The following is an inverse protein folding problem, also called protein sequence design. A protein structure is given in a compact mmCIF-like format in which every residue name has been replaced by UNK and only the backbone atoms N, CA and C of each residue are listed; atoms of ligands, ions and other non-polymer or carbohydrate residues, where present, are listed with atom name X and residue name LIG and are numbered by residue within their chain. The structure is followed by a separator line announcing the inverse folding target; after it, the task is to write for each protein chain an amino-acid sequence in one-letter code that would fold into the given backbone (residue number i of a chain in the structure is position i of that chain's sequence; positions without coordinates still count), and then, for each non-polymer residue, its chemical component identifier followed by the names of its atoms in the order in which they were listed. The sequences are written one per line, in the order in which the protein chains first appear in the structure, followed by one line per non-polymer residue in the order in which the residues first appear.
data_IF_380652936524
#
_entry.id   IF_380652936524
#
_cell.length_a   1.000
_cell.length_b   1.000
_cell.length_c   1.000
_cell.angle_alpha   90.00
_cell.angle_beta   90.00
_cell.angle_gamma   90.00
#
_symmetry.space_group_name_H-M   'P 1'
#
loop_
_entity.id
_entity.type
_entity.pdbx_description
1 polymer ?
#
# COMPACT_ATOMS: atom_id res chain seq x y z
N UNK A 1 4.23 -8.41 7.68
CA UNK A 1 4.66 -7.49 7.47
C UNK A 1 5.56 -7.58 5.89
N UNK A 2 4.93 -6.08 5.29
CA UNK A 2 6.00 -6.19 3.96
C UNK A 2 6.57 -4.71 3.89
N UNK A 3 7.90 -4.65 3.71
CA UNK A 3 8.22 -3.16 2.96
C UNK A 3 7.84 -2.87 1.66
N UNK A 4 7.27 -1.91 1.11
CA UNK A 4 6.49 -1.58 -0.26
C UNK A 4 7.58 -1.21 -0.80
N UNK A 5 7.96 -1.44 -1.93
CA UNK A 5 8.97 -0.83 -2.90
C UNK A 5 8.75 -0.94 -4.73
N UNK A 6 8.03 -0.30 -5.17
CA UNK A 6 7.36 -0.20 -6.31
C UNK A 6 6.11 -0.91 -6.60
N UNK A 7 5.28 -0.70 -5.48
CA UNK A 7 3.65 -1.63 -5.55
C UNK A 7 2.95 -0.83 -4.92
N UNK A 8 2.12 -1.13 -6.79
CA UNK A 8 0.74 -0.33 -6.68
C UNK A 8 -0.48 -0.74 -6.26
N UNK A 9 -0.64 -1.99 -5.37
CA UNK A 9 -1.44 -2.49 -4.72
C UNK A 9 -2.26 -3.42 -6.00
N UNK A 10 -2.09 -3.61 -7.22
CA UNK A 10 -2.51 -4.62 -8.01
C UNK A 10 -2.44 -6.19 -7.50
N UNK A 11 -3.05 -6.79 -8.04
CA UNK A 11 -3.14 -8.17 -7.56
C UNK A 11 -1.73 -9.04 -8.11
N UNK A 12 -0.97 -8.80 -8.98
CA UNK A 12 0.22 -9.27 -9.98
C UNK A 12 0.45 -10.51 -9.75
N UNK A 13 -0.94 -11.43 -9.99
CA UNK A 13 -0.91 -12.60 -10.23
C UNK A 13 0.21 -13.66 -10.81
N UNK A 14 0.90 -13.10 -11.64
CA UNK A 14 1.96 -14.31 -11.94
C UNK A 14 3.07 -13.98 -11.28
N UNK A 15 3.51 -12.96 -10.27
CA UNK A 15 4.53 -12.76 -8.97
C UNK A 15 3.53 -12.92 -7.74
N UNK A 16 2.96 -12.39 -7.41
CA UNK A 16 2.83 -12.59 -5.94
C UNK A 16 1.73 -13.83 -5.59
N UNK A 17 2.30 -14.53 -5.19
CA UNK A 17 2.13 -16.12 -4.83
C UNK A 17 2.34 -16.69 -3.40
N UNK A 18 1.35 -17.95 -3.09
CA UNK A 18 2.56 -18.14 -1.85
C UNK A 18 3.34 -19.03 -2.27
N UNK A 19 3.52 -19.13 -1.32
CA UNK A 19 5.34 -19.97 -1.10
C UNK A 19 5.21 -21.70 -1.61
N UNK A 20 3.78 -22.09 -1.67
CA UNK A 20 3.38 -23.70 -1.91
C UNK A 20 2.72 -23.66 -3.11
N UNK A 21 2.25 -22.19 -3.97
CA UNK A 21 2.28 -22.27 -5.27
C UNK A 21 3.16 -22.93 -6.53
N UNK A 22 2.61 -23.34 -7.38
CA UNK A 22 3.88 -23.16 -8.62
C UNK A 22 3.56 -22.37 -8.64
N UNK A 23 5.51 -21.65 -9.48
CA UNK A 23 5.92 -20.65 -9.45
C UNK A 23 6.43 -19.34 -9.38
N UNK A 24 6.19 -20.10 -7.73
CA UNK A 24 6.50 -18.96 -6.61
C UNK A 24 8.05 -18.79 -7.25
N UNK A 25 8.09 -17.51 -6.99
CA UNK A 25 9.68 -17.18 -6.86
C UNK A 25 9.52 -15.96 -6.20
N UNK A 26 10.50 -16.19 -4.58
CA UNK A 26 10.58 -14.87 -4.17
C UNK A 26 11.89 -13.57 -4.23
N UNK A 27 12.71 -13.86 -5.55
CA UNK A 27 13.21 -13.08 -6.17
C UNK A 27 11.86 -11.81 -6.75
N UNK A 28 11.53 -12.52 -7.66
CA UNK A 28 10.62 -11.59 -8.25
C UNK A 28 9.76 -11.11 -6.86
N UNK A 29 8.92 -11.60 -6.32
CA UNK A 29 8.24 -11.24 -5.26
C UNK A 29 8.55 -9.92 -4.41
N UNK A 30 9.87 -9.86 -4.07
CA UNK A 30 10.69 -9.12 -2.85
C UNK A 30 11.10 -7.67 -3.52
N UNK A 31 10.95 -8.07 -5.46
CA UNK A 31 11.51 -6.87 -5.71
C UNK A 31 10.33 -6.05 -5.81
N UNK A 32 9.28 -6.17 -5.06
CA UNK A 32 7.70 -5.27 -5.37
C UNK A 32 7.44 -4.99 -3.54
N UNK A 33 7.51 -6.10 -3.08
CA UNK A 33 7.51 -6.16 -1.80
C UNK A 33 8.20 -7.24 -0.78
N UNK A 34 9.39 -6.06 0.00
CA UNK A 34 10.02 -6.93 0.90
C UNK A 34 9.54 -7.93 2.30
N UNK A 35 10.23 -8.99 2.03
CA UNK A 35 8.64 -9.87 3.25
C UNK A 35 9.66 -9.24 4.77
N UNK A 36 9.34 -9.06 5.84
CA UNK A 36 9.39 -8.92 7.32
C UNK A 36 8.87 -9.79 7.91
N UNK A 37 9.03 -11.03 7.91
CA UNK A 37 8.90 -12.00 9.14
C UNK A 37 8.13 -13.07 8.41
N UNK A 38 6.86 -13.55 8.65
CA UNK A 38 6.54 -14.77 7.80
C UNK A 38 6.45 -14.74 6.45
N UNK A 39 6.70 -16.04 5.52
CA UNK A 39 6.41 -16.57 4.47
C UNK A 39 4.69 -16.80 3.91
N UNK A 40 4.18 -16.83 4.71
CA UNK A 40 2.34 -16.65 5.05
C UNK A 40 1.72 -15.92 4.34
N UNK A 41 1.31 -15.64 2.78
CA UNK A 41 1.35 -14.95 1.84
C UNK A 41 -0.19 -14.35 1.87
N UNK A 42 -1.61 -15.85 2.58
CA UNK A 42 -2.24 -15.75 2.20
C UNK A 42 -3.29 -14.55 2.73
N UNK A 43 -3.34 -14.08 3.73
CA UNK A 43 -3.81 -12.50 3.91
C UNK A 43 -3.66 -11.08 2.74
N UNK A 44 -2.43 -10.93 2.45
CA UNK A 44 -2.08 -10.42 1.70
C UNK A 44 -2.68 -10.68 0.13
N UNK A 45 -2.60 -11.89 -0.13
CA UNK A 45 -3.31 -12.26 -1.58
C UNK A 45 -4.71 -12.15 -1.13
N UNK A 46 -5.08 -12.68 0.22
CA UNK A 46 -6.62 -12.35 0.22
C UNK A 46 -7.42 -10.98 0.08
N UNK A 47 -6.42 -10.06 0.49
CA UNK A 47 -6.61 -8.34 0.64
C UNK A 47 -6.69 -7.74 -0.57
N UNK A 48 -5.69 -8.24 -1.32
CA UNK A 48 -5.30 -8.27 -3.20
C UNK A 48 -6.41 -8.38 -4.22
N UNK A 49 -6.99 -9.17 -3.80
CA UNK A 49 -8.22 -10.32 -4.76
C UNK A 49 -9.50 -9.51 -4.44
N UNK A 50 -9.70 -9.05 -3.34
CA UNK A 50 -11.01 -8.34 -2.83
C UNK A 50 -10.81 -6.55 -3.02
N UNK A 51 -9.56 -6.13 -3.52
CA UNK A 51 -9.27 -4.95 -3.29
C UNK A 51 -9.23 -4.52 -4.94
N UNK A 52 -8.72 -5.70 -5.61
CA UNK A 52 -9.20 -5.52 -7.13
C UNK A 52 -10.38 -6.18 -7.82
N UNK A 53 -11.35 -6.20 -7.09
CA UNK A 53 -12.64 -7.22 -7.11
C UNK A 53 -13.66 -5.73 -7.43
N UNK A 54 -13.68 -5.14 -8.49
CA UNK A 54 -14.38 -3.55 -8.79
C UNK A 54 -16.02 -3.95 -8.48
N UNK A 55 -16.39 -5.20 -8.02
CA UNK A 55 -18.19 -5.78 -7.57
C UNK A 55 -18.28 -4.94 -6.27
N UNK A 56 -17.33 -5.56 -5.41
CA UNK A 56 -16.91 -5.09 -4.31
C UNK A 56 -17.03 -3.32 -4.00
N UNK A 57 -17.75 -3.34 -3.05
CA UNK A 57 -17.24 -1.75 -2.75
C UNK A 57 -16.59 -1.26 -1.72
N UNK A 58 -15.68 -0.13 -2.56
CA UNK A 58 -14.10 0.45 -1.49
C UNK A 58 -14.56 0.57 -0.21
N UNK A 59 -16.13 1.01 0.21
CA UNK A 59 -16.03 1.22 1.43
C UNK A 59 -16.13 -0.26 2.38
N UNK A 60 -16.45 -1.39 1.92
CA UNK A 60 -17.00 -2.94 2.26
C UNK A 60 -15.06 -3.40 2.28
N UNK A 61 -14.39 -3.33 1.17
CA UNK A 61 -13.26 -3.45 1.91
C UNK A 61 -12.54 -2.95 2.48
N UNK A 62 -12.32 -2.17 2.37
CA UNK A 62 -11.78 -0.66 3.87
C UNK A 62 -12.07 -1.69 5.14
N UNK A 63 -13.31 -1.48 5.56
CA UNK A 63 -13.41 -2.22 6.34
C UNK A 63 -13.44 -3.31 6.95
N UNK A 64 -13.09 -4.55 5.81
CA UNK A 64 -12.68 -6.12 5.88
C UNK A 64 -11.70 -5.90 5.87
N UNK A 65 -10.31 -5.58 5.78
CA UNK A 65 -9.14 -5.71 5.51
C UNK A 65 -8.26 -4.15 6.00
N UNK A 66 -8.80 -3.45 6.40
CA UNK A 66 -8.09 -2.33 6.76
C UNK A 66 -8.68 -1.74 8.42
N UNK A 67 -7.50 -0.98 8.92
CA UNK A 67 -7.65 -0.31 10.30
C UNK A 67 -8.64 0.91 9.23
N UNK A 68 -8.97 1.60 9.71
CA UNK A 68 -9.88 2.79 8.98
C UNK A 68 -9.58 4.00 9.87
N UNK A 69 -9.07 3.93 11.10
CA UNK A 69 -8.76 5.21 11.39
C UNK A 69 -7.23 5.49 10.69
N UNK A 70 -6.63 4.32 11.22
CA UNK A 70 -4.87 4.18 10.80
C UNK A 70 -4.72 4.39 9.21
N UNK A 71 -5.63 4.31 8.23
CA UNK A 71 -5.95 4.82 6.66
C UNK A 71 -5.91 5.41 6.71
N UNK A 72 -7.02 6.41 7.31
CA UNK A 72 -7.34 7.82 7.14
C UNK A 72 -6.25 8.48 7.55
N UNK A 73 -5.32 8.31 8.55
CA UNK A 73 -4.71 9.41 9.48
C UNK A 73 -3.43 9.23 8.82
N UNK A 74 -2.85 7.76 7.87
CA UNK A 74 -1.96 8.16 6.93
C UNK A 74 -1.59 8.87 6.22
N UNK A 75 -3.08 8.71 5.25
CA UNK A 75 -3.67 9.62 3.83
C UNK A 75 -2.89 10.94 4.36
N UNK A 76 -3.78 11.15 5.23
CA UNK A 76 -4.19 12.82 5.49
C UNK A 76 -2.42 13.19 5.79
N UNK A 77 -1.89 12.56 6.83
CA UNK A 77 -0.45 13.06 7.32
C UNK A 77 0.21 13.33 5.46
N UNK A 78 0.29 11.99 4.80
CA UNK A 78 0.98 12.07 3.30
C UNK A 78 0.67 13.86 2.86
N UNK A 79 -0.81 13.89 2.72
CA UNK A 79 -1.30 14.82 1.40
C UNK A 79 -1.23 15.97 2.41
N UNK A 80 -1.08 16.46 4.05
CA UNK A 80 -0.77 17.46 4.18
C UNK A 80 1.03 17.78 4.35
N UNK A 81 1.12 16.46 4.45
CA UNK A 81 2.86 17.00 4.29
C UNK A 81 3.78 17.08 2.91
N UNK A 82 2.58 16.73 2.26
CA UNK A 82 3.04 16.75 0.56
C UNK A 82 4.17 15.92 -0.02
N UNK A 83 4.52 14.84 0.76
CA UNK A 83 5.30 13.34 0.71
C UNK A 83 4.40 12.45 -0.79
N UNK A 84 5.21 12.83 -1.96
CA UNK A 84 5.01 12.43 -3.58
C UNK A 84 5.72 11.23 -3.43
N UNK A 85 6.35 10.55 -2.45
CA UNK A 85 7.34 9.41 -2.46
C UNK A 85 6.71 8.39 -1.84
N UNK A 86 5.30 8.32 -1.05
CA UNK A 86 5.03 7.00 -0.60
C UNK A 86 3.60 6.96 -1.14
N UNK A 87 3.32 7.31 -2.31
CA UNK A 87 2.00 6.56 -3.32
C UNK A 87 2.49 5.23 -2.83
N UNK A 88 3.45 4.40 -3.59
CA UNK A 88 3.90 3.19 -3.94
C UNK A 88 5.16 2.92 -3.52
N UNK A 89 5.93 3.38 -2.57
CA UNK A 89 6.92 3.05 -1.93
C UNK A 89 7.05 3.81 -0.32
N UNK A 90 7.99 3.57 0.49
CA UNK A 90 8.40 4.35 1.69
C UNK A 90 7.00 3.91 2.49
N UNK A 91 6.66 3.08 2.91
CA UNK A 91 5.56 2.72 3.43
C UNK A 91 5.62 1.07 3.92
N UNK A 92 5.67 0.50 5.39
CA UNK A 92 5.36 -0.78 5.45
C UNK A 92 3.82 -1.33 5.43
N UNK A 93 3.60 -2.75 5.16
CA UNK A 93 1.79 -2.78 5.13
C UNK A 93 2.16 -3.62 6.75
N UNK A 94 1.73 -3.75 7.33
CA UNK A 94 1.59 -4.56 9.08
C UNK A 94 0.25 -5.22 8.96
N UNK A 95 0.34 -6.43 9.56
CA UNK A 95 -0.90 -7.49 10.19
C UNK A 95 -0.42 -8.10 10.88
N UNK A 96 -1.17 -8.13 12.11
CA UNK A 96 -0.90 -8.96 13.85
C UNK A 96 -1.33 -10.37 12.99
N UNK A 97 -0.52 -11.50 13.61
CA UNK A 97 -0.60 -12.92 13.40
C UNK A 97 -2.18 -13.25 13.80
N UNK A 98 -2.97 -12.36 14.29
CA UNK A 98 -3.98 -12.89 15.16
C UNK A 98 -5.09 -12.42 14.46
N UNK A 99 -4.96 -11.50 13.69
CA UNK A 99 -5.79 -10.77 12.90
C UNK A 99 -5.64 -10.45 11.54
N UNK A 100 -6.55 -10.04 10.57
CA UNK A 100 -6.79 -9.76 9.33
C UNK A 100 -6.47 -8.77 8.71
N UNK A 101 -6.42 -7.82 9.49
CA UNK A 101 -6.45 -6.44 9.62
C UNK A 101 -5.27 -5.97 9.16
N UNK A 102 -5.09 -4.73 8.37
CA UNK A 102 -4.00 -4.09 7.81
C UNK A 102 -3.73 -2.54 8.63
N UNK A 103 -2.61 -2.47 8.78
CA UNK A 103 -1.66 -1.16 8.90
C UNK A 103 -1.16 -0.55 8.22
N UNK A 104 -0.99 0.81 7.90
CA UNK A 104 0.38 1.60 7.26
C UNK A 104 0.61 1.59 8.18
N UNK A 105 1.98 1.83 7.97
CA UNK A 105 3.63 2.27 8.42
C UNK A 105 4.10 2.84 8.16
N UNK A 106 4.11 4.61 8.49
CA UNK A 106 4.82 5.48 7.39
C UNK A 106 6.34 5.30 7.77
N UNK A 107 6.95 5.28 6.56
CA UNK A 107 8.47 5.29 6.41
C UNK A 107 9.38 5.85 5.78
N UNK A 108 10.25 6.65 6.16
CA UNK A 108 11.24 7.47 4.84
C UNK A 108 10.44 8.69 4.82
N UNK A 109 10.12 9.45 5.36
CA UNK A 109 9.47 10.91 4.99
C UNK A 109 10.25 11.69 4.84
N UNK A 110 11.45 11.46 4.34
CA UNK A 110 12.24 12.51 4.21
C UNK A 110 11.63 13.27 2.45
N UNK A 111 10.94 13.08 1.78
CA UNK A 111 10.47 13.43 0.88
C UNK A 111 9.26 14.94 1.23
N UNK A 112 8.57 14.55 2.84
CA UNK A 112 8.06 15.94 3.22
C UNK A 112 8.58 17.03 3.15
N UNK A 113 7.47 18.20 2.69
CA UNK A 113 7.74 19.60 2.41
C UNK A 113 9.31 19.63 2.31
N UNK A 114 9.94 18.65 1.05
CA UNK A 114 10.82 19.15 0.56
C UNK A 114 11.67 20.07 -0.93
N UNK A 115 10.18 20.76 -1.28
CA UNK A 115 10.36 21.89 -2.48
C UNK A 115 9.05 22.45 -2.72
N UNK A 116 9.48 24.07 -2.81
CA UNK A 116 8.19 24.90 -3.12
C UNK A 116 7.46 24.65 -4.31
N UNK A 117 8.34 24.10 -5.21
CA UNK A 117 7.62 23.74 -6.21
C UNK A 117 6.51 22.69 -6.32
N UNK A 118 6.58 21.77 -5.14
CA UNK A 118 5.45 21.09 -4.77
C UNK A 118 4.43 21.32 -3.55
N UNK A 119 4.19 22.02 -3.50
CA UNK A 119 3.69 23.46 -2.75
C UNK A 119 2.01 22.61 -2.57
N UNK A 120 1.26 22.69 -2.05
CA UNK A 120 -0.06 22.27 -1.83
C UNK A 120 -1.00 23.35 -2.98
N UNK A 121 -0.59 23.99 -3.76
CA UNK A 121 -1.04 24.22 -4.80
C UNK A 121 -1.14 23.06 -6.35
N UNK A 122 -0.13 22.39 -5.96
CA UNK A 122 0.07 21.23 -6.66
C UNK A 122 -0.75 19.91 -6.62
N UNK A 123 -2.02 20.06 -5.34
CA UNK A 123 -2.49 18.92 -4.75
C UNK A 123 -3.71 19.61 -5.51
N UNK A 124 -4.23 20.52 -5.63
CA UNK A 124 -5.16 21.26 -6.45
C UNK A 124 -5.52 20.70 -8.23
N UNK A 125 -4.34 20.36 -8.49
CA UNK A 125 -3.53 20.90 -9.81
C UNK A 125 -3.85 19.47 -10.07
N UNK A 126 -3.04 19.13 -11.27
CA UNK A 126 -3.47 17.63 -12.08
C UNK A 126 -2.11 16.42 -11.91
N UNK A 127 -1.37 16.66 -10.66
CA UNK A 127 -0.65 16.25 -9.95
C UNK A 127 -1.10 15.67 -8.89
N UNK A 128 -1.90 15.96 -8.36
CA UNK A 128 -2.16 15.96 -7.10
C UNK A 128 -2.65 14.50 -6.04
N UNK A 129 -2.61 14.38 -5.02
CA UNK A 129 -2.55 13.62 -4.31
C UNK A 129 -3.69 12.87 -4.62
N UNK A 130 -4.70 13.70 -4.89
CA UNK A 130 -6.37 13.49 -5.18
C UNK A 130 -6.25 12.21 -6.28
N UNK A 131 -5.36 12.30 -7.48
CA UNK A 131 -5.48 12.20 -8.96
C UNK A 131 -4.15 10.16 -8.17
N UNK A 132 -3.36 10.58 -7.65
CA UNK A 132 -2.45 9.36 -7.01
C UNK A 132 -3.09 8.22 -6.37
N UNK A 133 -4.49 8.57 -5.61
CA UNK A 133 -5.12 8.04 -4.36
C UNK A 133 -5.91 7.46 -5.56
N UNK A 134 -6.89 8.26 -6.52
CA UNK A 134 -8.07 8.07 -7.19
C UNK A 134 -8.06 7.50 -8.84
N UNK A 135 -6.69 7.09 -8.61
CA UNK A 135 -6.32 6.47 -10.22
C UNK A 135 -6.89 4.82 -10.21
#
# INVERSE_FOLDING_TARGET
MYKINSFEFYRYEDIIKKEDDAGYDKTAFEKMLEIKGDSDHTKLIDMLTDLNDYSIGIEDVLKEHFDEENIVYWMAFQILMGNVDTQNRNVYLYSPLNSDIWYFIAWDNDGCLMRPEYELRNFSDQNSWEKGISN
#
